data_IF_389082365954
#
_entry.id   IF_389082365954
#
_cell.length_a   1.000
_cell.length_b   1.000
_cell.length_c   1.000
_cell.angle_alpha   90.00
_cell.angle_beta   90.00
_cell.angle_gamma   90.00
#
_symmetry.space_group_name_H-M   'P 1'
#
loop_
_entity.id
_entity.type
_entity.pdbx_description
1 polymer ?
#
# COMPACT_ATOMS: atom_id res chain seq x y z
N UNK A 1 31.80 -32.25 -44.47
CA UNK A 1 32.12 -32.43 -43.03
C UNK A 1 30.93 -31.32 -42.37
N UNK A 2 30.12 -32.22 -42.30
CA UNK A 2 28.41 -31.60 -41.45
C UNK A 2 28.37 -32.65 -40.07
N UNK A 3 28.20 -32.09 -38.97
CA UNK A 3 28.17 -32.47 -37.95
C UNK A 3 26.72 -32.72 -37.63
N UNK A 4 26.09 -33.94 -37.39
CA UNK A 4 24.67 -34.58 -37.41
C UNK A 4 24.90 -34.21 -35.83
N UNK A 5 23.47 -32.98 -35.46
CA UNK A 5 23.27 -32.83 -34.07
C UNK A 5 22.00 -34.22 -34.08
N UNK A 6 22.58 -34.95 -32.46
CA UNK A 6 21.76 -35.91 -32.14
C UNK A 6 20.44 -35.06 -31.34
N UNK A 7 19.62 -35.53 -31.78
CA UNK A 7 18.63 -34.60 -31.09
C UNK A 7 17.77 -35.61 -29.80
N UNK A 8 18.72 -35.47 -28.26
CA UNK A 8 17.86 -35.81 -27.53
C UNK A 8 16.55 -35.47 -27.51
N UNK A 9 15.63 -36.29 -27.37
CA UNK A 9 14.42 -36.14 -27.07
C UNK A 9 14.00 -35.80 -25.03
N UNK A 10 14.43 -34.56 -24.90
CA UNK A 10 13.34 -34.34 -23.99
C UNK A 10 12.25 -35.09 -23.75
N UNK A 11 11.92 -36.07 -22.67
CA UNK A 11 10.64 -36.51 -22.20
C UNK A 11 9.60 -35.25 -22.31
N UNK A 12 8.73 -35.09 -23.07
CA UNK A 12 7.86 -33.65 -22.60
C UNK A 12 7.09 -34.39 -21.43
N UNK A 13 6.97 -33.86 -20.45
CA UNK A 13 5.89 -34.19 -19.23
C UNK A 13 4.78 -33.79 -19.91
N UNK A 14 3.91 -34.60 -20.55
CA UNK A 14 2.40 -34.87 -20.41
C UNK A 14 2.14 -34.98 -19.14
N UNK A 15 1.65 -33.96 -18.32
CA UNK A 15 0.56 -33.77 -17.20
C UNK A 15 -0.73 -34.20 -18.08
N UNK A 16 -1.11 -35.49 -17.86
CA UNK A 16 -2.47 -35.91 -17.94
C UNK A 16 -3.39 -35.67 -17.21
N UNK A 17 -3.47 -34.13 -16.42
CA UNK A 17 -4.32 -33.54 -15.66
C UNK A 17 -5.27 -32.77 -16.73
N UNK A 18 -5.69 -32.62 -17.54
CA UNK A 18 -6.59 -31.45 -17.97
C UNK A 18 -7.94 -32.07 -17.35
N UNK A 19 -7.92 -32.02 -16.17
CA UNK A 19 -9.15 -31.40 -15.35
C UNK A 19 -9.72 -30.39 -16.26
N UNK A 20 -10.67 -30.34 -16.64
CA UNK A 20 -11.31 -28.96 -17.25
C UNK A 20 -11.26 -27.48 -16.41
N UNK A 21 -10.42 -26.58 -16.80
CA UNK A 21 -9.81 -25.33 -15.80
C UNK A 21 -11.64 -24.40 -16.11
N UNK A 22 -12.86 -25.05 -15.88
CA UNK A 22 -13.76 -24.63 -15.85
C UNK A 22 -14.42 -23.32 -15.01
N UNK A 23 -13.39 -23.28 -13.75
CA UNK A 23 -13.14 -22.66 -12.81
C UNK A 23 -11.70 -21.81 -12.46
N UNK A 24 -11.19 -21.05 -13.55
CA UNK A 24 -10.70 -19.62 -13.60
C UNK A 24 -11.39 -18.34 -13.14
N UNK A 25 -11.26 -18.46 -11.48
CA UNK A 25 -11.95 -16.99 -11.12
C UNK A 25 -11.00 -15.82 -12.52
N UNK A 26 -12.32 -15.65 -13.27
CA UNK A 26 -12.32 -14.40 -13.84
C UNK A 26 -11.76 -13.52 -13.24
N UNK A 27 -10.06 -13.08 -13.72
CA UNK A 27 -9.91 -11.66 -12.66
C UNK A 27 -10.86 -10.48 -12.81
N UNK A 28 -11.07 -10.25 -11.09
CA UNK A 28 -11.86 -9.13 -10.81
C UNK A 28 -12.03 -7.89 -11.87
N UNK A 29 -12.71 -7.74 -12.86
CA UNK A 29 -12.43 -6.81 -14.04
C UNK A 29 -13.40 -5.40 -13.26
N UNK A 30 -14.05 -5.66 -12.46
CA UNK A 30 -14.46 -4.70 -11.27
C UNK A 30 -13.84 -3.64 -10.54
N UNK A 31 -12.61 -4.41 -10.60
CA UNK A 31 -11.74 -3.66 -9.24
C UNK A 31 -10.89 -2.76 -10.19
N UNK A 32 -10.36 -2.26 -11.38
CA UNK A 32 -9.78 -1.63 -12.44
C UNK A 32 -9.79 -0.56 -11.68
N UNK A 33 -8.47 0.59 -11.35
CA UNK A 33 -9.20 1.77 -11.38
C UNK A 33 -9.51 2.75 -12.55
N UNK A 34 -10.27 3.48 -12.50
CA UNK A 34 -11.40 4.30 -12.88
C UNK A 34 -10.62 5.42 -13.00
N UNK A 35 -10.53 6.20 -14.16
CA UNK A 35 -10.00 7.46 -14.26
C UNK A 35 -10.82 8.47 -13.66
N UNK A 36 -10.34 9.49 -12.54
CA UNK A 36 -10.63 10.10 -11.70
C UNK A 36 -11.29 11.27 -12.33
N UNK A 37 -12.84 11.84 -11.95
CA UNK A 37 -13.24 12.66 -12.39
C UNK A 37 -12.63 13.74 -12.00
N UNK A 38 -12.55 14.90 -12.93
CA UNK A 38 -11.83 16.36 -12.49
C UNK A 38 -12.83 16.96 -11.72
N UNK A 39 -12.42 17.27 -10.20
CA UNK A 39 -13.11 17.89 -9.34
C UNK A 39 -13.30 19.41 -9.50
N UNK A 40 -14.50 19.94 -9.02
CA UNK A 40 -14.39 21.33 -10.05
C UNK A 40 -14.03 22.08 -8.65
N UNK A 41 -12.67 22.79 -8.63
CA UNK A 41 -12.20 23.24 -7.69
C UNK A 41 -11.48 24.29 -8.04
N UNK A 42 -11.75 25.53 -7.14
CA UNK A 42 -11.09 26.74 -7.58
C UNK A 42 -9.42 27.03 -8.17
N UNK A 43 -8.89 27.68 -8.98
CA UNK A 43 -7.97 27.69 -9.33
C UNK A 43 -6.86 28.04 -8.37
N UNK A 44 -7.21 28.71 -7.40
CA UNK A 44 -6.72 29.18 -6.48
C UNK A 44 -5.92 28.22 -4.92
N UNK A 45 -7.08 27.63 -4.81
CA UNK A 45 -6.60 26.34 -4.16
C UNK A 45 -6.06 25.25 -4.60
N UNK A 46 -6.01 24.98 -5.93
CA UNK A 46 -5.03 24.01 -6.67
C UNK A 46 -3.60 24.70 -6.52
N UNK A 47 -3.59 26.20 -7.12
CA UNK A 47 -1.97 27.01 -6.61
C UNK A 47 -1.84 26.79 -5.98
N UNK A 48 -2.23 27.12 -4.52
CA UNK A 48 -1.97 27.30 -3.20
C UNK A 48 -1.36 26.23 -3.12
N UNK A 49 -2.06 24.70 -3.25
CA UNK A 49 -1.91 23.17 -3.14
C UNK A 49 -0.25 22.97 -3.76
N UNK A 50 -0.52 23.42 -4.89
CA UNK A 50 0.73 23.48 -5.75
C UNK A 50 1.82 24.09 -5.32
N UNK A 51 1.73 25.12 -4.71
CA UNK A 51 3.24 26.08 -4.17
C UNK A 51 3.41 25.07 -2.89
N UNK A 52 2.65 24.74 -2.37
CA UNK A 52 3.11 24.11 -0.75
C UNK A 52 3.95 22.52 -0.96
N UNK A 53 3.84 22.16 -2.71
CA UNK A 53 4.35 20.32 -2.53
C UNK A 53 6.07 21.42 -3.02
N UNK A 54 6.38 22.57 -3.07
CA UNK A 54 7.58 22.91 -3.10
C UNK A 54 7.83 22.62 -5.04
N UNK A 55 7.18 21.78 -6.05
CA UNK A 55 7.42 21.42 -7.06
C UNK A 55 7.30 22.50 -7.87
N UNK A 56 7.96 22.88 -9.26
CA UNK A 56 7.84 23.70 -10.62
C UNK A 56 7.51 22.67 -11.54
N UNK A 57 6.49 23.38 -12.70
CA UNK A 57 6.69 23.15 -13.81
C UNK A 57 8.02 23.80 -14.41
N UNK A 58 8.15 22.69 -15.35
CA UNK A 58 8.92 23.05 -16.44
C UNK A 58 8.60 24.38 -17.37
N UNK A 59 9.84 24.78 -18.16
CA UNK A 59 9.51 26.01 -19.30
C UNK A 59 8.38 25.14 -20.64
N UNK A 60 8.21 23.49 -20.78
CA UNK A 60 7.67 22.78 -21.77
C UNK A 60 5.87 23.05 -21.66
N UNK A 61 5.60 23.73 -21.24
CA UNK A 61 4.11 24.07 -20.69
C UNK A 61 4.37 25.65 -20.80
N UNK A 62 3.69 26.14 -22.32
CA UNK A 62 3.81 27.35 -22.93
C UNK A 62 2.31 28.09 -22.48
N UNK A 63 1.69 27.51 -22.30
CA UNK A 63 0.28 27.90 -22.20
C UNK A 63 -0.33 28.33 -21.19
N UNK A 64 -0.88 28.84 -20.35
CA UNK A 64 -2.15 29.48 -19.12
C UNK A 64 -2.84 28.36 -18.91
N UNK A 65 -3.51 28.21 -19.61
CA UNK A 65 -4.50 26.85 -19.42
C UNK A 65 -4.37 25.63 -19.89
N UNK A 66 -3.28 25.84 -20.55
CA UNK A 66 -2.60 24.04 -20.41
C UNK A 66 -2.05 24.15 -19.17
N UNK A 67 -1.11 24.97 -18.33
CA UNK A 67 -0.76 24.73 -17.21
C UNK A 67 -1.59 24.61 -16.03
N UNK A 68 -2.77 25.50 -15.73
CA UNK A 68 -3.92 25.37 -15.15
C UNK A 68 -4.38 23.91 -15.18
N UNK A 69 -4.67 23.35 -16.75
CA UNK A 69 -5.56 22.30 -17.09
C UNK A 69 -4.22 20.59 -16.06
N UNK A 70 -2.65 20.87 -15.92
CA UNK A 70 -1.95 20.19 -15.49
C UNK A 70 -1.60 20.50 -14.14
N UNK A 71 -1.94 21.37 -13.30
CA UNK A 71 -2.12 21.68 -12.20
C UNK A 71 -3.29 21.01 -11.65
N UNK A 72 -4.12 21.33 -12.33
CA UNK A 72 -5.84 20.71 -11.71
C UNK A 72 -5.36 18.64 -12.31
N UNK A 73 -5.06 18.46 -12.97
CA UNK A 73 -4.41 17.10 -12.59
C UNK A 73 -3.59 16.33 -11.71
N UNK A 74 -2.70 17.24 -11.57
CA UNK A 74 -1.83 16.72 -10.19
C UNK A 74 -2.68 16.93 -8.96
N UNK A 75 -3.27 17.96 -9.09
CA UNK A 75 -4.44 18.08 -7.68
C UNK A 75 -5.30 16.72 -7.34
N UNK A 76 -5.93 16.16 -8.51
CA UNK A 76 -6.66 14.85 -8.41
C UNK A 76 -6.02 14.20 -7.92
N UNK A 77 -4.83 13.85 -7.87
CA UNK A 77 -3.92 12.74 -7.71
C UNK A 77 -2.73 13.19 -6.35
N UNK A 78 -3.24 14.19 -5.41
CA UNK A 78 -2.35 14.47 -4.52
C UNK A 78 -2.14 13.48 -3.43
N UNK A 79 -3.36 12.77 -3.26
CA UNK A 79 -2.96 11.39 -2.43
C UNK A 79 -1.64 10.73 -2.88
N UNK A 80 -1.27 11.13 -3.90
CA UNK A 80 0.25 9.78 -4.41
C UNK A 80 1.42 10.54 -3.72
N UNK A 81 1.15 11.97 -3.73
CA UNK A 81 2.24 12.21 -3.14
C UNK A 81 2.12 13.13 -1.48
N UNK A 82 1.37 11.87 -1.10
CA UNK A 82 1.04 12.13 0.62
C UNK A 82 2.09 12.00 1.53
N UNK A 83 2.23 12.65 1.95
CA UNK A 83 2.99 12.51 3.30
C UNK A 83 2.40 12.30 4.79
N UNK A 84 1.83 12.28 4.68
CA UNK A 84 0.35 12.47 5.85
C UNK A 84 -0.54 10.91 5.75
N UNK A 85 -0.98 9.74 6.73
CA UNK A 85 -1.62 8.96 6.22
C UNK A 85 -3.08 9.42 6.24
N UNK A 86 -3.69 10.76 6.48
CA UNK A 86 -4.77 10.82 6.49
C UNK A 86 -5.44 11.64 5.22
N UNK A 87 -4.22 11.95 4.04
CA UNK A 87 -4.46 11.77 2.55
C UNK A 87 -4.17 11.05 1.92
N UNK A 88 -4.45 9.72 2.86
CA UNK A 88 -4.05 8.28 2.04
C UNK A 88 -5.52 7.58 1.73
N UNK A 89 -6.79 7.67 0.96
CA UNK A 89 -7.52 7.02 1.18
C UNK A 89 -7.35 5.61 1.27
N UNK A 90 -7.91 4.99 2.40
CA UNK A 90 -8.28 3.57 2.42
C UNK A 90 -9.03 2.84 0.73
N UNK A 91 -8.38 1.96 0.08
CA UNK A 91 -8.34 1.32 -0.77
C UNK A 91 -8.46 -0.22 -0.72
N UNK A 92 -9.40 -0.71 -1.36
CA UNK A 92 -10.58 -1.93 -1.18
C UNK A 92 -10.09 -3.10 -2.23
N UNK A 93 -8.92 -2.41 -3.11
CA UNK A 93 -8.66 -3.59 -4.31
C UNK A 93 -7.77 -4.89 -3.59
N UNK A 94 -7.72 -4.67 -2.56
CA UNK A 94 -7.15 -6.00 -2.14
C UNK A 94 -7.41 -6.46 -0.75
N UNK A 95 -8.48 -7.08 -0.64
CA UNK A 95 -8.67 -7.94 0.93
C UNK A 95 -7.87 -9.50 1.20
N UNK A 96 -7.27 -9.17 2.30
CA UNK A 96 -5.82 -10.33 2.35
C UNK A 96 -6.64 -11.08 3.52
N UNK A 97 -7.09 -12.20 3.17
CA UNK A 97 -7.25 -13.14 3.86
C UNK A 97 -6.12 -14.30 4.27
N UNK A 98 -6.01 -13.94 5.50
CA UNK A 98 -4.72 -14.53 5.95
C UNK A 98 -5.69 -16.37 6.42
N UNK A 99 -4.98 -17.26 6.22
CA UNK A 99 -4.98 -18.63 6.32
C UNK A 99 -4.09 -19.25 6.62
N UNK A 100 -4.68 -19.75 8.08
CA UNK A 100 -4.26 -20.55 9.11
C UNK A 100 -3.89 -21.87 8.55
N UNK A 101 -2.87 -22.62 9.30
CA UNK A 101 -2.66 -24.00 8.97
C UNK A 101 -3.66 -24.79 10.51
N UNK A 102 -4.41 -26.04 9.79
CA UNK A 102 -4.99 -26.36 11.06
C UNK A 102 -4.45 -27.11 11.70
N UNK A 103 -4.74 -26.95 12.99
CA UNK A 103 -4.24 -27.22 14.60
C UNK A 103 -3.69 -26.30 15.63
N UNK A 104 -3.58 -24.78 14.79
CA UNK A 104 -2.92 -23.81 15.09
C UNK A 104 -3.87 -22.82 16.04
N UNK A 105 -3.28 -22.93 17.21
CA UNK A 105 -4.03 -22.27 18.36
C UNK A 105 -3.37 -20.50 18.73
N UNK A 106 -4.26 -19.86 18.80
CA UNK A 106 -4.21 -18.50 19.04
C UNK A 106 -3.22 -18.18 19.92
N UNK A 107 -2.00 -17.27 19.76
CA UNK A 107 -0.83 -17.06 20.86
C UNK A 107 -1.01 -15.89 20.93
N UNK A 108 -0.86 -15.71 22.35
CA UNK A 108 -0.73 -14.34 22.98
C UNK A 108 0.64 -14.21 24.59
N UNK A 109 1.39 -12.86 23.61
CA UNK A 109 2.49 -12.76 24.56
C UNK A 109 1.65 -12.67 26.15
N UNK A 110 2.56 -13.51 27.18
CA UNK A 110 1.74 -13.32 29.04
C UNK A 110 2.52 -12.10 29.20
N UNK A 111 3.09 -11.61 29.00
CA UNK A 111 3.65 -10.11 29.80
C UNK A 111 3.66 -9.09 28.45
N UNK A 112 3.32 -7.88 28.73
CA UNK A 112 2.81 -6.61 28.20
C UNK A 112 4.51 -6.05 28.67
N UNK A 113 5.19 -5.81 27.45
CA UNK A 113 6.09 -5.11 27.53
C UNK A 113 6.63 -3.16 27.58
N UNK A 114 6.69 -2.86 29.27
CA UNK A 114 6.58 -2.04 29.35
C UNK A 114 7.84 -0.91 28.79
N UNK A 115 6.95 0.37 28.24
CA UNK A 115 8.15 1.38 27.14
C UNK A 115 8.86 2.47 28.18
N UNK A 116 9.92 2.61 27.71
CA UNK A 116 10.21 4.14 28.48
C UNK A 116 9.17 5.17 27.73
N UNK A 117 9.45 6.62 28.45
CA UNK A 117 8.24 7.45 28.17
C UNK A 117 8.49 7.98 26.83
N UNK A 118 9.46 8.37 26.02
CA UNK A 118 9.99 8.59 24.80
C UNK A 118 9.04 7.73 23.79
N UNK A 119 9.62 6.45 24.40
CA UNK A 119 9.21 5.18 23.16
C UNK A 119 7.69 5.35 22.77
N UNK A 120 6.44 5.22 24.47
CA UNK A 120 5.86 5.15 24.33
C UNK A 120 4.98 6.46 23.64
N UNK A 121 5.65 7.30 23.99
CA UNK A 121 4.98 8.50 22.83
C UNK A 121 4.52 8.05 21.29
N UNK A 122 6.10 7.96 20.94
CA UNK A 122 5.86 7.14 19.39
C UNK A 122 4.96 6.26 19.37
N UNK A 123 4.58 5.70 20.19
CA UNK A 123 3.66 4.14 19.71
C UNK A 123 2.35 4.55 19.75
N UNK A 124 2.23 5.36 21.19
CA UNK A 124 0.67 6.37 21.24
C UNK A 124 0.48 6.81 19.75
N UNK A 125 1.33 7.83 19.20
CA UNK A 125 1.18 8.80 18.03
C UNK A 125 0.71 8.21 17.24
N UNK A 126 1.77 7.29 16.73
CA UNK A 126 1.27 6.17 15.93
C UNK A 126 0.21 5.26 15.77
N UNK A 127 -0.66 5.07 16.94
CA UNK A 127 -1.51 4.43 17.31
C UNK A 127 -2.72 4.79 16.95
N UNK A 128 -2.25 6.35 17.55
CA UNK A 128 -3.95 7.60 17.49
C UNK A 128 -3.69 7.61 15.87
N UNK A 129 -2.63 8.03 15.12
CA UNK A 129 -2.70 8.91 14.27
C UNK A 129 -3.63 7.49 12.75
N UNK A 130 -3.44 6.26 12.97
CA UNK A 130 -3.96 5.02 12.56
C UNK A 130 -5.55 4.70 12.75
N UNK A 131 -5.67 4.85 14.17
CA UNK A 131 -6.96 4.69 14.24
C UNK A 131 -8.09 5.79 14.14
N UNK A 132 -7.64 7.16 13.72
CA UNK A 132 -7.70 8.35 13.43
C UNK A 132 -7.98 8.22 12.02
N UNK A 133 -7.10 7.62 11.14
CA UNK A 133 -7.49 7.31 9.72
C UNK A 133 -8.54 6.46 9.50
N UNK A 134 -8.53 5.44 9.95
CA UNK A 134 -9.71 3.94 10.21
C UNK A 134 -8.35 2.90 9.31
N UNK A 135 -7.30 3.02 9.58
CA UNK A 135 -6.03 2.28 9.52
C UNK A 135 -6.10 0.94 10.55
N UNK A 136 -6.62 1.68 11.93
CA UNK A 136 -6.95 0.67 13.36
C UNK A 136 -8.49 0.36 13.59
N UNK A 137 -7.94 -0.28 14.38
CA UNK A 137 -9.76 -0.58 14.69
C UNK A 137 -9.08 -1.27 16.45
N UNK A 138 -10.62 -0.51 17.23
CA UNK A 138 -10.73 -1.25 18.75
C UNK A 138 -11.11 -2.25 18.27
N UNK A 139 -10.64 -3.61 18.94
CA UNK A 139 -11.06 -4.95 18.42
C UNK A 139 -12.49 -5.11 19.16
N UNK A 140 -12.41 -4.57 20.37
CA UNK A 140 -13.82 -4.88 21.25
C UNK A 140 -14.83 -3.94 20.70
N UNK A 141 -14.54 -2.75 19.68
CA UNK A 141 -15.39 -1.80 18.77
C UNK A 141 -15.76 -3.32 17.89
N UNK A 142 -15.05 -3.57 16.89
CA UNK A 142 -15.14 -4.68 15.97
C UNK A 142 -15.85 -5.67 15.98
N UNK A 143 -15.54 -6.63 17.19
CA UNK A 143 -15.80 -8.20 17.66
C UNK A 143 -16.79 -8.08 18.66
N UNK A 144 -16.94 -6.71 19.26
CA UNK A 144 -17.83 -7.64 20.79
C UNK A 144 -16.66 -7.69 21.70
N UNK A 145 -15.34 -8.39 21.64
CA UNK A 145 -14.30 -8.86 22.79
C UNK A 145 -13.01 -8.35 22.11
N UNK A 146 -12.33 -9.21 23.19
CA UNK A 146 -10.71 -8.82 22.84
C UNK A 146 -10.35 -9.98 22.31
N UNK A 147 -9.38 -9.74 21.16
CA UNK A 147 -8.65 -10.96 20.68
C UNK A 147 -7.92 -11.84 21.33
N UNK A 148 -7.96 -13.23 21.24
CA UNK A 148 -7.21 -13.77 21.76
C UNK A 148 -5.86 -13.78 21.22
N UNK A 149 -5.60 -13.58 20.28
CA UNK A 149 -4.17 -13.14 19.73
C UNK A 149 -3.30 -12.01 19.91
N UNK A 150 -2.11 -12.47 20.44
CA UNK A 150 -1.50 -10.82 21.44
C UNK A 150 0.05 -10.63 20.82
N UNK A 151 0.58 -9.74 19.77
CA UNK A 151 1.63 -9.76 19.74
C UNK A 151 2.26 -8.62 20.16
N UNK A 152 3.41 -8.15 20.38
CA UNK A 152 3.72 -6.76 20.76
C UNK A 152 4.58 -6.03 19.91
N UNK A 153 4.18 -4.84 19.77
CA UNK A 153 5.23 -4.31 18.45
C UNK A 153 6.29 -3.97 19.10
N UNK A 154 7.20 -4.03 17.73
CA UNK A 154 8.98 -3.50 18.08
C UNK A 154 8.86 -2.35 17.75
N UNK A 155 9.54 -1.78 18.16
CA UNK A 155 10.24 -0.27 17.87
C UNK A 155 11.84 0.08 17.40
N UNK A 156 11.71 0.59 16.58
CA UNK A 156 12.74 0.30 15.43
C UNK A 156 12.98 2.13 15.49
N UNK A 157 14.03 2.66 15.80
CA UNK A 157 14.72 3.72 15.81
C UNK A 157 14.64 4.05 13.71
N UNK A 158 14.00 4.89 13.93
CA UNK A 158 14.49 5.13 11.92
C UNK A 158 16.66 5.93 12.04
N UNK A 159 16.79 6.55 12.76
CA UNK A 159 17.90 7.32 12.71
C UNK A 159 19.01 6.26 12.91
N UNK A 160 19.22 5.13 12.85
CA UNK A 160 20.39 4.27 13.22
C UNK A 160 20.75 3.94 12.00
N UNK A 161 21.75 4.41 11.36
CA UNK A 161 22.45 3.47 10.26
C UNK A 161 21.80 2.88 9.52
N UNK A 162 20.86 2.82 8.46
CA UNK A 162 20.60 2.11 7.01
C UNK A 162 22.13 2.91 6.22
N UNK A 163 23.02 2.72 6.00
CA UNK A 163 23.81 3.34 4.47
C UNK A 163 22.64 3.60 3.63
N UNK A 164 22.65 4.96 3.25
CA UNK A 164 21.58 5.18 2.19
C UNK A 164 21.90 4.34 1.29
N UNK A 165 20.98 3.32 0.44
CA UNK A 165 21.86 2.89 -0.56
C UNK A 165 21.65 3.69 -1.59
N UNK A 166 21.28 4.22 -1.63
CA UNK A 166 21.57 5.93 -2.86
C UNK A 166 22.43 6.95 -2.27
N UNK A 167 23.24 6.74 -1.38
CA UNK A 167 24.29 7.51 -1.47
C UNK A 167 25.46 7.39 -1.77
N UNK A 168 25.47 7.69 -3.14
CA UNK A 168 26.64 8.20 -4.23
C UNK A 168 27.16 9.66 -4.06
#
# INVERSE_FOLDING_TARGET
MGLKLDQETHPLILDSSTESQENMEKFPTNRRPHVRQMEEVDAETVENWFLSTGATLGLGIPDITSRESVLKFLYIYRDLNATELKHIEPTDLYEHKVRLKEGVEPWKRSHQRRWPVGQEYWLQKTVREGLRCGMYERIVIANGELSSWNVQPVLVPKDKTDPDPWAE
#
